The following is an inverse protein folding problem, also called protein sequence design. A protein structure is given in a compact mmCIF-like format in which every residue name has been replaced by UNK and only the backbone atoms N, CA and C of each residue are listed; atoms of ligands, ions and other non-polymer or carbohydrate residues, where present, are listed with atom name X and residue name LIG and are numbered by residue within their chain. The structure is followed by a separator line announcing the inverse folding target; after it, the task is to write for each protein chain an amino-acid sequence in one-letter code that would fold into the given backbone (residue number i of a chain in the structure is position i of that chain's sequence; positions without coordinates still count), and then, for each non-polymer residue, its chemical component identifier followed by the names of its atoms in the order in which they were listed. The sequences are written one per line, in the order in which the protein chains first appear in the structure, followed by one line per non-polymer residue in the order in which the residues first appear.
data_IF_557490792192
#
_entry.id   IF_557490792192
#
_cell.length_a   1.000
_cell.length_b   1.000
_cell.length_c   1.000
_cell.angle_alpha   90.00
_cell.angle_beta   90.00
_cell.angle_gamma   90.00
#
_symmetry.space_group_name_H-M   'P 1'
#
loop_
_entity.id
_entity.type
_entity.pdbx_description
1 polymer ?
#
# COMPACT_ATOMS: atom_id res chain seq x y z
N UNK A 1 -13.23 6.63 12.58
CA UNK A 1 -13.67 5.93 12.09
C UNK A 1 -12.71 5.11 10.69
N UNK A 2 -12.35 6.04 10.00
CA UNK A 2 -11.19 5.70 8.88
C UNK A 2 -10.17 5.54 9.04
N UNK A 3 -9.43 5.12 10.20
CA UNK A 3 -7.93 4.96 10.26
C UNK A 3 -7.99 3.46 10.18
N UNK A 4 -8.92 2.90 10.41
CA UNK A 4 -8.55 1.22 10.42
C UNK A 4 -8.35 0.68 9.45
N UNK A 5 -9.14 1.27 7.91
CA UNK A 5 -9.22 0.57 6.34
C UNK A 5 -7.63 1.05 5.98
N UNK A 6 -6.55 1.65 6.38
CA UNK A 6 -5.36 2.28 5.76
C UNK A 6 -4.69 1.22 6.34
N UNK A 7 -4.84 1.17 7.95
CA UNK A 7 -3.48 -0.18 7.94
C UNK A 7 -4.25 -1.56 7.91
N UNK A 8 -5.30 -1.87 7.50
CA UNK A 8 -5.64 -3.25 6.68
C UNK A 8 -4.91 -3.21 5.59
N UNK A 9 -5.50 -2.11 4.91
CA UNK A 9 -5.13 -2.06 2.99
C UNK A 9 -3.67 -2.62 2.94
N UNK A 10 -2.41 -1.66 4.14
CA UNK A 10 -0.89 -2.07 3.81
C UNK A 10 -0.99 -3.05 4.24
N UNK A 11 -1.52 -4.18 5.14
CA UNK A 11 -1.02 -5.22 5.03
C UNK A 11 -1.40 -5.90 4.09
N UNK A 12 -2.60 -5.60 3.75
CA UNK A 12 -2.65 -6.64 2.28
C UNK A 12 -1.87 -6.20 0.88
N UNK A 13 -1.30 -4.85 1.05
CA UNK A 13 -0.36 -4.78 0.11
C UNK A 13 1.22 -4.94 0.62
N UNK A 14 1.44 -5.38 1.53
CA UNK A 14 2.79 -6.58 2.14
C UNK A 14 2.65 -7.52 1.78
N UNK A 15 1.28 -8.17 2.01
CA UNK A 15 1.28 -9.47 1.79
C UNK A 15 1.40 -10.26 0.20
N UNK A 16 0.38 -9.44 -0.35
CA UNK A 16 0.42 -9.11 -2.21
C UNK A 16 1.86 -9.01 -2.44
N UNK A 17 2.62 -8.40 -2.00
CA UNK A 17 3.94 -8.70 -2.56
C UNK A 17 5.39 -9.10 -2.36
N UNK A 18 5.13 -9.80 -1.14
CA UNK A 18 5.27 -10.99 -0.29
C UNK A 18 5.17 -12.56 -1.30
N UNK A 19 3.68 -12.54 -1.53
CA UNK A 19 3.26 -12.98 -2.47
C UNK A 19 3.67 -13.42 -3.90
N UNK A 20 4.21 -12.26 -4.08
CA UNK A 20 4.97 -11.73 -5.89
C UNK A 20 3.73 -11.48 -7.07
N UNK A 21 2.76 -11.23 -6.08
CA UNK A 21 1.32 -10.32 -6.80
C UNK A 21 1.36 -8.72 -7.19
N UNK A 22 2.83 -8.52 -7.40
CA UNK A 22 3.12 -7.29 -7.39
C UNK A 22 2.24 -6.00 -8.56
N UNK A 23 1.50 -6.51 -9.26
CA UNK A 23 0.42 -5.49 -9.55
C UNK A 23 -0.45 -5.18 -8.61
N UNK A 24 -0.88 -5.97 -7.91
CA UNK A 24 -1.82 -6.07 -6.96
C UNK A 24 -1.50 -5.25 -5.63
N UNK A 25 0.10 -5.38 -5.47
CA UNK A 25 0.60 -4.76 -4.59
C UNK A 25 0.91 -3.26 -4.58
N UNK A 26 1.16 -2.48 -5.68
CA UNK A 26 0.85 -1.35 -6.12
C UNK A 26 -0.37 -0.86 -6.23
N UNK A 27 -1.17 -1.10 -7.05
CA UNK A 27 -2.49 -0.49 -7.07
C UNK A 27 -3.14 -0.01 -5.64
N UNK A 28 -2.63 -1.20 -4.55
CA UNK A 28 -3.27 -0.55 -3.30
C UNK A 28 -2.76 -0.09 -2.56
N UNK A 29 -0.85 0.00 -2.79
CA UNK A 29 -0.21 1.20 -2.22
C UNK A 29 -0.78 2.92 -2.94
N UNK A 30 -1.37 2.47 -4.01
CA UNK A 30 -1.28 3.86 -4.98
C UNK A 30 -2.67 4.22 -4.44
N UNK A 31 -3.64 3.14 -4.05
CA UNK A 31 -5.24 3.57 -3.16
C UNK A 31 -4.85 4.07 -1.95
N UNK A 32 -4.13 3.84 -1.13
CA UNK A 32 -3.72 4.17 -0.05
C UNK A 32 -3.03 5.77 0.31
N UNK A 33 -1.80 5.93 -0.85
CA UNK A 33 -1.73 6.91 -1.07
C UNK A 33 -2.15 8.04 -1.60
N UNK A 34 -3.30 7.76 -2.22
CA UNK A 34 -4.57 8.95 -2.75
C UNK A 34 -5.52 9.38 -1.62
N UNK A 35 -5.17 8.76 -0.12
CA UNK A 35 -6.52 8.57 0.52
C UNK A 35 -5.29 9.88 2.16
N UNK A 36 -4.22 9.25 1.50
CA UNK A 36 -3.36 9.79 2.73
C UNK A 36 -1.32 9.11 2.48
N UNK A 37 -0.98 10.35 1.86
CA UNK A 37 0.23 9.66 1.03
C UNK A 37 1.07 10.63 1.57
N UNK A 38 1.19 10.79 3.09
CA UNK A 38 2.21 10.55 4.35
C UNK A 38 1.75 9.16 5.10
N UNK A 39 1.21 8.28 4.90
CA UNK A 39 0.82 7.34 5.51
C UNK A 39 1.73 6.27 5.75
N UNK A 40 2.64 6.19 7.04
CA UNK A 40 3.79 4.97 6.70
C UNK A 40 4.81 5.74 5.96
N UNK A 41 5.09 4.54 5.32
CA UNK A 41 6.45 4.65 4.18
C UNK A 41 5.44 4.38 2.55
N UNK A 42 4.74 4.98 2.40
CA UNK A 42 3.69 3.98 1.06
C UNK A 42 4.53 5.16 -0.03
N UNK A 43 4.91 6.03 -0.02
CA UNK A 43 5.74 6.69 -1.12
C UNK A 43 7.16 5.86 -0.98
N UNK A 44 7.94 5.32 -0.37
CA UNK A 44 8.83 4.61 -0.81
C UNK A 44 8.89 3.42 -1.11
N UNK A 45 7.54 2.73 -0.70
CA UNK A 45 7.19 1.05 -0.94
C UNK A 45 7.17 1.74 -2.82
N UNK A 46 6.01 2.58 -3.20
CA UNK A 46 5.65 2.81 -4.49
C UNK A 46 7.10 2.80 -5.31
N UNK A 47 8.07 3.45 -4.98
CA UNK A 47 9.01 3.62 -5.53
C UNK A 47 9.78 2.39 -5.75
N UNK A 48 10.11 1.78 -4.58
CA UNK A 48 10.46 0.20 -4.93
C UNK A 48 9.33 -1.24 -5.75
N UNK A 49 8.56 -0.75 -6.19
CA UNK A 49 7.69 -1.77 -6.77
C UNK A 49 7.42 -0.73 -8.55
N UNK A 50 8.31 0.46 -8.90
CA UNK A 50 8.42 0.78 -9.50
C UNK A 50 8.93 -0.25 -11.29
#
# INVERSE_FOLDING_TARGET
MLTHHLRLWYALADLEERAGNIPAARARFDRIRQHDAGFADVAERLAALA
#
